data_IF_435725183472
#
_entry.id   IF_435725183472
#
_cell.length_a   1.000
_cell.length_b   1.000
_cell.length_c   1.000
_cell.angle_alpha   90.00
_cell.angle_beta   90.00
_cell.angle_gamma   90.00
#
_symmetry.space_group_name_H-M   'P 1'
#
loop_
_entity.id
_entity.type
_entity.pdbx_description
1 polymer ?
#
# COMPACT_ATOMS: atom_id res chain seq x y z
N UNK A 1 10.32 31.22 27.33
CA UNK A 1 10.67 30.52 28.27
C UNK A 1 9.78 29.61 28.04
N UNK A 2 9.82 28.07 28.02
CA UNK A 2 8.71 27.33 27.23
C UNK A 2 8.34 26.48 28.59
N UNK A 3 7.10 25.40 28.40
CA UNK A 3 7.16 24.63 29.00
C UNK A 3 6.13 23.55 28.59
N UNK A 4 6.20 21.97 29.25
CA UNK A 4 6.05 20.57 28.50
C UNK A 4 5.04 19.97 29.36
N UNK A 5 3.92 19.08 28.74
CA UNK A 5 3.08 18.54 28.95
C UNK A 5 2.85 17.42 28.46
N UNK A 6 2.27 16.19 29.38
CA UNK A 6 2.10 14.57 28.65
C UNK A 6 1.00 14.25 29.06
N UNK A 7 0.48 13.21 28.30
CA UNK A 7 -0.51 12.08 28.73
C UNK A 7 -1.14 10.65 27.53
N UNK A 8 -1.30 10.17 27.98
CA UNK A 8 -1.26 8.86 27.63
C UNK A 8 -2.94 7.81 27.39
N UNK A 9 -2.91 6.98 26.47
CA UNK A 9 -3.86 5.44 26.69
C UNK A 9 -4.99 6.09 25.84
N UNK A 10 -5.52 4.88 24.81
CA UNK A 10 -4.82 3.33 24.97
C UNK A 10 -3.56 3.27 23.85
N UNK A 11 -2.44 2.78 24.50
CA UNK A 11 -1.33 2.54 23.98
C UNK A 11 -0.17 3.87 23.69
N UNK A 12 -1.02 4.57 23.07
CA UNK A 12 0.17 5.48 22.67
C UNK A 12 0.18 6.65 23.04
N UNK A 13 1.20 7.49 23.23
CA UNK A 13 1.39 8.50 24.57
C UNK A 13 1.93 9.99 24.01
N UNK A 14 1.79 11.18 24.45
CA UNK A 14 1.92 12.21 24.03
C UNK A 14 2.78 13.28 24.58
N UNK A 15 3.91 14.37 23.61
CA UNK A 15 4.33 15.24 24.02
C UNK A 15 4.39 16.56 23.20
N UNK A 16 5.54 17.49 23.96
CA UNK A 16 5.40 18.35 22.74
C UNK A 16 6.39 19.16 23.59
N UNK A 17 7.45 20.76 22.67
CA UNK A 17 6.89 21.37 21.65
C UNK A 17 7.82 21.92 21.32
N UNK A 18 8.12 22.40 20.15
CA UNK A 18 8.75 23.94 19.42
C UNK A 18 8.64 24.54 18.25
N UNK A 19 8.38 25.62 18.61
CA UNK A 19 8.29 26.88 17.06
C UNK A 19 9.61 27.31 16.94
N UNK A 20 9.84 27.62 15.84
CA UNK A 20 10.95 28.19 14.90
C UNK A 20 10.39 28.97 13.41
N UNK A 21 9.77 29.32 13.30
CA UNK A 21 9.71 29.91 11.55
C UNK A 21 9.29 31.73 11.82
N UNK A 22 10.33 32.69 11.11
CA UNK A 22 9.83 34.28 10.96
C UNK A 22 9.24 34.09 9.68
N UNK A 23 8.59 35.04 9.97
CA UNK A 23 7.57 35.53 9.10
C UNK A 23 7.93 36.02 7.75
N UNK A 24 7.59 36.16 6.50
CA UNK A 24 7.36 37.41 5.59
C UNK A 24 6.39 37.20 4.68
N UNK A 25 5.07 38.09 4.29
CA UNK A 25 4.32 38.29 3.29
C UNK A 25 4.31 37.65 2.01
N UNK A 26 3.07 38.26 1.64
CA UNK A 26 2.56 38.35 0.46
C UNK A 26 1.72 37.44 -0.74
N UNK A 27 0.73 36.95 -0.89
CA UNK A 27 0.11 36.47 -1.79
C UNK A 27 -1.21 36.33 -2.05
N UNK A 28 -1.60 37.23 -2.64
CA UNK A 28 -3.10 38.08 -2.69
C UNK A 28 -4.63 36.84 -3.97
N UNK A 29 -4.32 35.58 -3.73
CA UNK A 29 -5.36 34.89 -4.68
C UNK A 29 -6.38 34.39 -3.87
N UNK A 30 -7.38 34.84 -3.73
CA UNK A 30 -8.73 34.03 -3.36
C UNK A 30 -9.59 33.36 -5.12
N UNK A 31 -9.39 32.63 -4.95
CA UNK A 31 -9.74 31.27 -5.65
C UNK A 31 -11.14 30.52 -4.93
N UNK A 32 -11.99 31.23 -4.46
CA UNK A 32 -12.90 30.43 -3.33
C UNK A 32 -13.56 28.89 -4.88
N UNK A 33 -12.91 27.78 -4.74
CA UNK A 33 -13.39 27.05 -5.63
C UNK A 33 -14.16 25.74 -4.76
N UNK A 34 -15.44 26.46 -4.31
CA UNK A 34 -16.28 25.49 -3.45
C UNK A 34 -16.70 24.00 -4.11
N UNK A 35 -15.91 22.80 -3.99
CA UNK A 35 -16.20 21.61 -4.51
C UNK A 35 -17.08 21.21 -3.37
N UNK A 36 -18.34 21.27 -3.62
CA UNK A 36 -19.39 20.69 -2.54
C UNK A 36 -19.67 19.81 -2.93
N UNK A 37 -19.09 18.75 -2.44
CA UNK A 37 -19.02 17.43 -2.40
C UNK A 37 -20.22 16.67 -1.37
N UNK A 38 -21.35 17.15 -1.99
CA UNK A 38 -22.34 16.58 -1.70
C UNK A 38 -22.84 15.08 -1.62
N UNK A 39 -21.83 14.21 -1.01
CA UNK A 39 -21.67 12.54 -1.09
C UNK A 39 -23.47 12.07 -0.59
N UNK A 40 -23.86 12.17 -1.60
CA UNK A 40 -25.03 11.38 -0.96
C UNK A 40 -24.86 9.65 -0.41
N UNK A 41 -24.51 9.57 1.08
CA UNK A 41 -24.47 8.51 1.49
C UNK A 41 -26.03 7.52 1.48
N UNK A 42 -26.13 6.67 0.14
CA UNK A 42 -27.18 5.91 0.02
C UNK A 42 -26.72 5.49 1.22
N UNK A 43 -28.23 4.89 2.37
CA UNK A 43 -28.11 4.55 3.36
C UNK A 43 -27.78 2.93 3.29
N UNK A 44 -28.26 2.36 2.02
CA UNK A 44 -28.18 0.86 1.69
C UNK A 44 -27.18 0.41 0.55
N UNK A 45 -26.48 1.30 0.74
CA UNK A 45 -25.53 0.95 -0.39
C UNK A 45 -24.07 0.23 0.44
N UNK A 46 -24.51 -1.31 0.29
CA UNK A 46 -23.23 -2.03 1.00
C UNK A 46 -21.96 -2.28 -0.17
N UNK A 47 -20.85 -2.18 0.22
CA UNK A 47 -20.06 -2.61 -0.50
C UNK A 47 -19.13 -3.85 -0.34
N UNK A 48 -19.12 -4.61 -1.01
CA UNK A 48 -18.55 -6.06 -0.76
C UNK A 48 -16.92 -5.34 -0.90
N UNK A 49 -16.43 -6.03 0.21
CA UNK A 49 -14.41 -5.93 0.03
C UNK A 49 -13.81 -7.61 0.11
N UNK A 50 -13.40 -8.22 -0.97
CA UNK A 50 -12.43 -9.06 -1.01
C UNK A 50 -11.02 -8.76 -0.37
N UNK A 51 -10.67 -9.75 0.52
CA UNK A 51 -9.39 -9.67 0.53
C UNK A 51 -8.49 -10.97 0.33
N UNK A 52 -7.42 -11.04 -0.77
CA UNK A 52 -6.32 -12.28 -0.81
C UNK A 52 -4.78 -11.80 -0.82
N UNK A 53 -4.54 -12.29 0.78
CA UNK A 53 -3.14 -12.28 0.67
C UNK A 53 -2.29 -13.69 -0.05
N UNK A 54 -0.88 -13.53 -0.94
CA UNK A 54 0.04 -14.55 -1.17
C UNK A 54 1.10 -14.53 -0.48
N UNK A 55 1.75 -15.15 -0.03
CA UNK A 55 2.75 -15.69 0.70
C UNK A 55 2.72 -15.46 1.88
N UNK A 56 3.54 -15.78 3.23
CA UNK A 56 3.48 -14.99 4.52
C UNK A 56 3.22 -16.26 5.35
N UNK A 57 2.45 -15.94 6.80
CA UNK A 57 2.41 -16.80 7.60
C UNK A 57 0.53 -17.11 7.58
N UNK A 58 -0.14 -18.20 7.16
CA UNK A 58 -1.24 -18.35 7.23
C UNK A 58 -1.79 -18.55 8.02
N UNK A 59 -3.79 -17.92 8.14
CA UNK A 59 -4.34 -17.85 9.78
C UNK A 59 -3.85 -17.11 10.61
N UNK A 60 -2.97 -16.19 9.87
CA UNK A 60 -2.49 -15.08 11.29
C UNK A 60 -2.59 -13.59 11.44
N UNK A 61 -2.67 -13.11 12.31
CA UNK A 61 -2.93 -11.63 11.87
C UNK A 61 -2.42 -10.58 11.08
N UNK A 62 -2.88 -9.51 10.50
CA UNK A 62 -1.88 -8.81 9.47
C UNK A 62 -0.69 -8.36 9.70
N UNK A 63 -0.72 -8.49 11.27
CA UNK A 63 1.31 -7.84 11.67
C UNK A 63 2.29 -9.36 11.82
N UNK A 64 1.21 -10.21 12.42
CA UNK A 64 2.17 -11.19 12.27
C UNK A 64 2.36 -11.34 10.58
N UNK A 65 1.33 -11.56 9.88
CA UNK A 65 1.71 -12.08 8.61
C UNK A 65 2.94 -10.94 8.21
N UNK A 66 2.54 -9.86 8.25
CA UNK A 66 4.07 -8.39 7.87
C UNK A 66 5.34 -9.12 8.31
N UNK A 67 5.11 -9.79 9.54
CA UNK A 67 6.69 -10.29 10.28
C UNK A 67 6.92 -11.50 9.55
N UNK A 68 6.30 -12.30 8.82
CA UNK A 68 6.53 -13.66 8.59
C UNK A 68 7.00 -13.33 7.27
N UNK A 69 6.98 -12.35 7.12
CA UNK A 69 7.08 -11.55 5.47
C UNK A 69 9.33 -11.13 5.69
N UNK A 70 9.63 -11.09 6.89
CA UNK A 70 11.05 -10.87 7.36
C UNK A 70 12.13 -11.28 6.15
N UNK A 71 12.97 -10.93 5.83
CA UNK A 71 14.09 -10.96 5.28
C UNK A 71 14.86 -12.80 5.91
N UNK A 72 14.88 -12.71 7.00
CA UNK A 72 15.36 -14.04 7.45
C UNK A 72 14.18 -15.25 7.52
N UNK A 73 12.84 -14.72 7.06
CA UNK A 73 12.08 -15.84 6.82
C UNK A 73 11.99 -15.94 5.40
N UNK A 74 12.40 -16.01 4.50
CA UNK A 74 12.56 -16.13 3.41
C UNK A 74 11.75 -17.33 2.38
N UNK A 75 11.63 -18.09 2.57
CA UNK A 75 10.09 -19.31 2.67
C UNK A 75 9.08 -19.05 2.95
N UNK A 76 8.59 -18.36 3.10
CA UNK A 76 7.16 -17.80 3.01
C UNK A 76 7.54 -16.53 2.10
N UNK A 77 8.22 -16.03 0.92
CA UNK A 77 8.25 -15.47 0.06
C UNK A 77 7.47 -16.04 -1.00
N UNK A 78 6.53 -15.24 -1.79
CA UNK A 78 5.88 -15.59 -2.83
C UNK A 78 6.25 -14.64 -4.35
N UNK A 79 5.42 -14.84 -5.54
CA UNK A 79 6.04 -14.30 -6.16
C UNK A 79 4.42 -13.20 -6.24
N UNK A 80 4.38 -12.00 -5.72
CA UNK A 80 2.82 -10.92 -5.83
C UNK A 80 2.52 -10.88 -7.48
N UNK A 81 3.48 -10.48 -8.26
CA UNK A 81 3.58 -9.72 -9.28
C UNK A 81 4.59 -10.31 -10.26
N UNK A 82 3.70 -10.17 -11.79
CA UNK A 82 4.70 -10.27 -12.69
C UNK A 82 4.78 -8.91 -13.54
N UNK A 83 5.56 -9.08 -14.28
CA UNK A 83 6.15 -7.98 -15.61
C UNK A 83 5.73 -8.57 -16.79
N UNK A 84 4.53 -8.29 -17.20
CA UNK A 84 3.94 -8.66 -18.66
C UNK A 84 5.14 -8.99 -19.67
N UNK A 85 5.85 -7.68 -19.78
CA UNK A 85 6.90 -7.52 -20.64
C UNK A 85 7.96 -8.82 -20.31
N UNK A 86 8.48 -9.08 -19.27
CA UNK A 86 9.47 -9.66 -18.98
C UNK A 86 8.74 -11.43 -18.91
N UNK A 87 7.33 -11.76 -19.54
CA UNK A 87 6.61 -13.10 -19.23
C UNK A 87 7.24 -13.67 -20.73
N UNK A 88 8.23 -14.77 -21.05
CA UNK A 88 8.23 -15.35 -21.95
C UNK A 88 7.90 -16.52 -22.87
N UNK A 89 7.31 -16.76 -23.58
CA UNK A 89 6.68 -17.94 -24.36
C UNK A 89 6.86 -19.12 -24.07
N UNK A 90 6.84 -20.39 -23.18
CA UNK A 90 7.49 -21.64 -23.34
C UNK A 90 8.38 -22.18 -24.08
N UNK A 91 8.25 -21.92 -25.96
CA UNK A 91 8.47 -22.35 -27.11
C UNK A 91 9.56 -21.64 -27.53
N UNK A 92 10.57 -20.17 -26.30
CA UNK A 92 11.63 -20.31 -26.24
C UNK A 92 12.69 -21.43 -26.32
N UNK A 93 12.14 -22.15 -25.01
CA UNK A 93 13.10 -23.30 -24.74
C UNK A 93 13.38 -24.52 -25.48
N UNK A 94 12.65 -24.45 -26.30
CA UNK A 94 12.34 -25.52 -27.34
C UNK A 94 13.29 -25.69 -28.97
N UNK A 95 14.54 -26.89 -28.66
CA UNK A 95 15.19 -26.66 -29.76
C UNK A 95 14.41 -27.37 -30.89
N UNK A 96 13.48 -28.65 -30.77
CA UNK A 96 12.50 -28.73 -32.06
C UNK A 96 11.95 -27.33 -32.90
N UNK A 97 12.14 -26.64 -34.06
CA UNK A 97 11.11 -26.14 -34.77
C UNK A 97 10.08 -26.34 -35.08
N UNK A 98 9.45 -27.75 -35.31
CA UNK A 98 8.40 -28.23 -35.56
C UNK A 98 7.11 -27.81 -34.88
N UNK A 99 7.97 -28.29 -33.29
CA UNK A 99 7.54 -28.62 -32.12
C UNK A 99 7.39 -26.89 -31.26
N UNK A 100 8.45 -26.02 -31.26
CA UNK A 100 8.05 -24.55 -31.57
C UNK A 100 7.43 -24.31 -31.50
N UNK A 101 6.92 -24.16 -33.17
CA UNK A 101 6.00 -23.51 -33.78
C UNK A 101 4.80 -23.83 -33.35
N UNK A 102 4.10 -25.26 -33.02
CA UNK A 102 2.98 -25.90 -32.70
C UNK A 102 2.76 -25.40 -30.96
N UNK A 103 3.51 -24.79 -30.54
CA UNK A 103 3.49 -23.94 -29.19
C UNK A 103 3.45 -22.71 -29.39
N UNK A 104 3.13 -22.53 -30.28
CA UNK A 104 3.45 -20.73 -30.28
C UNK A 104 1.96 -20.16 -31.14
N UNK A 105 1.07 -20.86 -32.03
CA UNK A 105 -0.17 -21.36 -32.36
C UNK A 105 -1.19 -21.23 -31.03
#
# INVERSE_FOLDING_TARGET
MGVAAEGQYKGVKVSASYESSKASANGNSKTQGEKDTTQGADKDSSMEIEQKWKGGASGTSPELWRKSLDSSLSSNWKTISRKLEMCEGIWIFVEDEDLKQRLCE
#
